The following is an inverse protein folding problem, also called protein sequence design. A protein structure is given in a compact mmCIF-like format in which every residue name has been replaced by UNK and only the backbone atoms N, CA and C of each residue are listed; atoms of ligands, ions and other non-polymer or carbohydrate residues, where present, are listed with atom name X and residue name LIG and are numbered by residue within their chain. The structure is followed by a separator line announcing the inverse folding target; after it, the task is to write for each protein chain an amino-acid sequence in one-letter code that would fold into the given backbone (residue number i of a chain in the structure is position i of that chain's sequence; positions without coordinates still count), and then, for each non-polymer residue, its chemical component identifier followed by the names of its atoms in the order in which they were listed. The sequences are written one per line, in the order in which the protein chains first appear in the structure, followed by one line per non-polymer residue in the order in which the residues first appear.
data_IF_093672788884
#
_entry.id   IF_093672788884
#
_cell.length_a   1.000
_cell.length_b   1.000
_cell.length_c   1.000
_cell.angle_alpha   90.00
_cell.angle_beta   90.00
_cell.angle_gamma   90.00
#
_symmetry.space_group_name_H-M   'P 1'
#
loop_
_entity.id
_entity.type
_entity.pdbx_description
1 polymer ?
#
# COMPACT_ATOMS: atom_id res chain seq x y z
N UNK A 1 2.43 9.50 6.63
CA UNK A 1 3.40 9.16 6.17
C UNK A 1 4.24 7.99 7.28
N UNK A 2 4.48 7.11 6.64
CA UNK A 2 5.27 5.84 7.48
C UNK A 2 6.54 5.99 7.81
N UNK A 3 7.35 5.72 8.28
CA UNK A 3 8.97 5.80 8.47
C UNK A 3 9.25 3.77 7.59
N UNK A 4 10.62 3.93 8.06
CA UNK A 4 11.41 3.40 7.18
C UNK A 4 11.27 1.90 7.74
N UNK A 5 11.12 2.17 9.41
CA UNK A 5 11.01 1.12 10.32
C UNK A 5 9.40 1.02 10.13
N UNK A 6 8.76 1.34 10.13
CA UNK A 6 7.04 0.89 10.03
C UNK A 6 7.00 -0.05 8.39
N UNK A 7 7.68 0.72 7.32
CA UNK A 7 7.93 -0.08 6.19
C UNK A 7 8.58 -1.75 6.44
N UNK A 8 9.93 -1.59 6.73
CA UNK A 8 10.08 -3.13 7.90
C UNK A 8 9.49 -3.32 8.66
N UNK A 9 8.23 -3.51 9.31
CA UNK A 9 7.45 -4.38 9.80
C UNK A 9 6.55 -4.80 8.91
N UNK A 10 6.30 -3.86 8.14
CA UNK A 10 5.50 -3.73 7.43
C UNK A 10 5.26 -5.40 6.05
N UNK A 11 6.60 -5.33 5.68
CA UNK A 11 7.07 -6.25 4.85
C UNK A 11 7.51 -7.43 5.53
N UNK A 12 7.82 -8.02 6.21
CA UNK A 12 7.85 -9.13 7.50
C UNK A 12 6.75 -9.99 7.76
N UNK A 13 5.47 -8.92 6.99
CA UNK A 13 4.07 -9.74 7.78
C UNK A 13 3.62 -9.89 6.20
N UNK A 14 4.49 -9.87 5.25
CA UNK A 14 4.34 -10.28 3.67
C UNK A 14 4.18 -11.39 3.45
N UNK A 15 3.53 -12.20 2.51
CA UNK A 15 3.30 -13.45 2.21
C UNK A 15 4.20 -13.65 0.88
N UNK A 16 5.30 -13.25 1.03
CA UNK A 16 6.51 -12.97 -0.03
C UNK A 16 7.82 -14.15 0.27
N UNK A 17 8.32 -14.53 -0.61
CA UNK A 17 9.43 -15.53 -0.50
C UNK A 17 10.89 -15.20 0.39
N UNK A 18 10.75 -15.96 0.98
CA UNK A 18 12.29 -16.14 2.13
C UNK A 18 13.45 -15.40 2.15
N UNK A 19 12.88 -14.13 1.55
CA UNK A 19 14.29 -12.60 1.22
C UNK A 19 13.35 -11.44 2.10
N UNK A 20 14.33 -11.40 2.85
CA UNK A 20 13.33 -9.67 3.41
C UNK A 20 13.95 -8.26 2.56
N UNK A 21 12.80 -7.75 1.50
CA UNK A 21 12.84 -6.86 0.96
C UNK A 21 12.36 -5.59 1.13
N UNK A 22 12.65 -5.25 2.63
CA UNK A 22 12.10 -4.02 2.55
C UNK A 22 13.04 -2.85 2.63
N UNK A 23 14.34 -3.09 2.06
CA UNK A 23 15.44 -2.28 1.83
C UNK A 23 15.28 -1.91 0.30
N UNK A 24 14.25 -2.70 -0.40
CA UNK A 24 14.04 -2.73 -1.67
C UNK A 24 12.71 -1.97 -2.39
N UNK A 25 11.68 -1.50 -1.08
CA UNK A 25 10.65 -1.16 -1.12
C UNK A 25 11.12 0.37 -1.02
N UNK A 26 10.60 1.43 -2.49
CA UNK A 26 10.72 2.45 -3.12
C UNK A 26 9.52 3.54 -2.80
N UNK A 27 8.15 3.02 -3.02
CA UNK A 27 6.97 3.48 -2.45
C UNK A 27 6.20 2.61 -1.82
N UNK A 28 5.80 3.34 -0.86
CA UNK A 28 4.35 2.84 -0.64
C UNK A 28 2.89 3.56 -0.95
N UNK A 29 1.78 3.22 -1.75
CA UNK A 29 0.56 4.07 -1.43
C UNK A 29 -0.57 3.60 -1.55
N UNK A 30 -1.39 4.37 -1.02
CA UNK A 30 -2.81 3.92 -0.76
C UNK A 30 -3.53 4.68 -1.87
N UNK A 31 -4.36 3.55 -2.70
CA UNK A 31 -4.85 3.97 -4.25
C UNK A 31 -6.23 3.97 -4.09
N UNK A 32 -6.69 5.04 -5.19
CA UNK A 32 -8.53 4.97 -5.22
C UNK A 32 -9.02 4.73 -6.40
N UNK A 33 -8.75 3.70 -6.74
CA UNK A 33 -9.31 3.48 -8.24
C UNK A 33 -10.95 3.69 -8.17
N UNK A 34 -11.54 4.55 -9.23
CA UNK A 34 -12.81 4.76 -9.48
C UNK A 34 -13.09 4.42 -11.09
N UNK A 35 -14.34 3.60 -11.29
CA UNK A 35 -15.06 3.32 -12.12
C UNK A 35 -16.34 3.04 -12.29
N UNK A 36 -16.49 3.38 -13.60
CA UNK A 36 -18.33 3.22 -14.11
C UNK A 36 -18.16 1.87 -14.39
N UNK A 37 -19.47 1.07 -13.86
CA UNK A 37 -20.20 0.10 -14.34
C UNK A 37 -21.60 -0.07 -13.97
N UNK A 38 -22.26 -0.60 -15.44
CA UNK A 38 -23.65 -0.57 -15.13
C UNK A 38 -24.40 0.94 -14.47
N UNK A 39 -24.27 2.04 -15.07
CA UNK A 39 -24.34 3.29 -14.41
C UNK A 39 -24.11 3.37 -13.10
N UNK A 40 -23.11 2.63 -12.47
CA UNK A 40 -22.56 3.03 -11.24
C UNK A 40 -21.75 3.31 -11.04
N UNK A 41 -21.05 4.25 -10.08
CA UNK A 41 -19.80 4.49 -9.48
C UNK A 41 -19.30 3.22 -8.92
N UNK A 42 -18.29 2.49 -9.13
CA UNK A 42 -17.73 1.77 -8.09
C UNK A 42 -16.04 2.60 -7.80
N UNK A 43 -15.56 2.14 -6.88
CA UNK A 43 -14.53 2.76 -5.96
C UNK A 43 -13.70 1.39 -5.13
N UNK A 44 -12.72 0.69 -5.94
CA UNK A 44 -11.70 0.00 -5.56
C UNK A 44 -10.67 0.42 -4.76
N UNK A 45 -10.11 -0.10 -3.47
CA UNK A 45 -9.22 0.58 -2.93
C UNK A 45 -8.13 -0.45 -2.38
N UNK A 46 -6.94 0.04 -2.77
CA UNK A 46 -6.02 -0.50 -2.33
C UNK A 46 -4.30 -0.56 -1.61
N UNK A 47 -3.64 -0.58 -1.76
CA UNK A 47 -2.46 -0.53 -0.95
C UNK A 47 -1.06 -1.33 -1.95
N UNK A 48 -0.63 -0.22 -3.07
CA UNK A 48 0.58 -0.68 -3.77
C UNK A 48 1.62 -0.17 -2.61
N UNK A 49 2.66 -1.82 -2.65
CA UNK A 49 4.28 -1.52 -2.35
C UNK A 49 5.07 -1.76 -3.69
N UNK A 50 5.94 -1.11 -4.15
CA UNK A 50 6.46 -0.99 -4.88
C UNK A 50 7.90 -1.20 -4.96
N UNK A 51 8.61 -1.87 -5.44
CA UNK A 51 10.11 -2.33 -4.94
C UNK A 51 10.91 -1.13 -6.20
N UNK A 52 11.96 -1.34 -5.65
CA UNK A 52 13.15 -0.66 -6.79
C UNK A 52 13.47 -1.10 -7.76
N UNK A 53 12.78 -2.35 -8.25
CA UNK A 53 13.19 -2.86 -9.71
C UNK A 53 12.12 -3.55 -10.25
N UNK A 54 11.32 -2.37 -9.99
CA UNK A 54 9.54 -2.20 -10.86
C UNK A 54 8.50 -3.62 -10.19
N UNK A 55 9.33 -4.40 -9.45
CA UNK A 55 7.67 -5.32 -8.74
C UNK A 55 6.77 -4.72 -7.87
N UNK A 56 5.55 -5.01 -8.00
CA UNK A 56 4.69 -4.41 -7.07
C UNK A 56 4.09 -5.78 -6.49
N UNK A 57 3.70 -5.33 -4.87
CA UNK A 57 2.77 -5.77 -4.08
C UNK A 57 1.32 -5.00 -4.13
N UNK A 58 0.24 -6.15 -4.64
CA UNK A 58 -0.50 -5.02 -4.46
C UNK A 58 -1.66 -5.27 -3.01
N UNK A 59 -2.26 -4.42 -2.02
CA UNK A 59 -3.00 -5.36 -1.11
C UNK A 59 -4.63 -4.88 -1.06
N UNK A 60 -5.36 -5.53 -1.30
CA UNK A 60 -6.71 -4.77 -1.62
C UNK A 60 -7.30 -4.80 -0.18
N UNK A 61 -8.45 -3.83 -0.29
CA UNK A 61 -9.26 -3.34 0.76
C UNK A 61 -9.79 -4.62 1.79
N UNK A 62 -9.99 -6.00 1.07
CA UNK A 62 -10.51 -6.66 1.62
C UNK A 62 -9.64 -7.41 2.81
N UNK A 63 -7.99 -7.46 2.49
CA UNK A 63 -7.57 -7.94 3.13
C UNK A 63 -6.94 -7.65 4.66
N UNK A 64 -6.55 -8.18 5.71
CA UNK A 64 -6.27 -7.85 7.09
C UNK A 64 -4.86 -7.07 6.80
N UNK A 65 -4.42 -6.99 5.69
CA UNK A 65 -2.97 -6.52 5.86
C UNK A 65 -3.08 -5.21 5.50
N UNK A 66 -3.97 -4.97 5.09
CA UNK A 66 -4.52 -3.24 4.21
C UNK A 66 -4.80 -2.61 5.81
N UNK A 67 -5.72 -2.89 6.78
CA UNK A 67 -6.15 -2.50 7.90
C UNK A 67 -5.17 -2.38 8.65
N UNK A 68 -4.04 -3.55 8.63
CA UNK A 68 -2.75 -3.42 9.82
C UNK A 68 -2.02 -2.09 9.22
N UNK A 69 -1.67 -2.13 7.63
CA UNK A 69 -0.92 -1.30 7.33
C UNK A 69 -1.49 0.47 7.80
N UNK A 70 -3.04 0.71 7.43
CA UNK A 70 -3.66 2.16 7.88
C UNK A 70 -3.38 1.70 9.15
N UNK A 71 -3.55 0.95 10.01
CA UNK A 71 -3.16 1.44 11.63
C UNK A 71 -2.07 2.09 11.82
N UNK A 72 -1.01 2.26 10.92
CA UNK A 72 0.46 2.76 11.02
C UNK A 72 0.43 4.57 10.74
N UNK A 73 -0.59 4.67 10.21
CA UNK A 73 -0.92 5.87 9.53
C UNK A 73 -2.62 6.30 9.85
N UNK A 74 -2.29 7.71 10.53
CA UNK A 74 -3.58 8.33 10.50
C UNK A 74 -4.43 8.91 9.25
N UNK A 75 -5.01 7.98 8.28
CA UNK A 75 -5.32 7.84 6.96
C UNK A 75 -7.27 7.91 7.48
N UNK A 76 -7.51 9.48 7.30
CA UNK A 76 -8.99 9.55 7.58
C UNK A 76 -9.27 10.08 6.22
N UNK A 77 -10.28 9.27 5.53
CA UNK A 77 -10.77 10.00 4.85
C UNK A 77 -10.38 10.30 3.34
N UNK A 78 -9.47 8.89 2.94
CA UNK A 78 -9.16 9.37 1.62
C UNK A 78 -9.68 9.05 0.52
N UNK A 79 -10.04 9.93 -0.31
CA UNK A 79 -11.02 9.59 -1.61
C UNK A 79 -10.29 9.77 -2.87
N UNK A 80 -8.35 9.81 -2.60
CA UNK A 80 -7.51 10.15 -3.53
C UNK A 80 -6.36 9.43 -3.27
N UNK A 81 -5.27 9.01 -4.56
CA UNK A 81 -4.13 8.36 -3.89
C UNK A 81 -3.48 9.56 -2.93
N UNK A 82 -2.88 8.33 -2.13
CA UNK A 82 -2.25 9.10 -0.67
C UNK A 82 -0.66 8.32 -1.16
N UNK A 83 0.09 9.14 -1.08
CA UNK A 83 1.40 8.62 -0.52
C UNK A 83 1.86 8.21 0.99
N UNK A 84 1.84 7.02 0.88
CA UNK A 84 2.39 6.46 2.35
C UNK A 84 3.92 6.91 2.53
N UNK A 85 4.43 6.16 1.97
CA UNK A 85 5.65 6.37 2.03
C UNK A 85 6.63 6.63 0.81
N UNK A 86 7.67 7.07 0.44
CA UNK A 86 8.54 6.85 -0.29
C UNK A 86 10.09 7.49 -0.40
N UNK A 87 10.88 6.33 -0.76
CA UNK A 87 12.32 6.53 -0.06
C UNK A 87 13.33 7.31 -0.70
N UNK A 88 12.95 8.15 -1.59
CA UNK A 88 13.22 9.07 -2.48
C UNK A 88 12.75 10.69 -2.07
N UNK A 89 12.06 10.86 -1.24
CA UNK A 89 11.23 12.33 -0.50
C UNK A 89 11.95 12.83 0.59
#
# INVERSE_FOLDING_TARGET
MLSLDDVKKIVKDLPVDEYDVSDDVSLVVYRVDSFEYNEQKQVNRHIDIELIFGDRYEIHEEENLFDYILSFCKVENVEEDEILYSKYQ
#
